data_IF_805608581029
#
_entry.id   IF_805608581029
#
_cell.length_a   1.000
_cell.length_b   1.000
_cell.length_c   1.000
_cell.angle_alpha   90.00
_cell.angle_beta   90.00
_cell.angle_gamma   90.00
#
_symmetry.space_group_name_H-M   'P 1'
#
loop_
_entity.id
_entity.type
_entity.pdbx_description
1 polymer ?
#
# COMPACT_ATOMS: atom_id res chain seq x y z
N UNK A 1 17.53 8.29 23.56
CA UNK A 1 17.51 8.34 23.01
C UNK A 1 16.39 8.83 21.94
N UNK A 2 16.00 10.06 21.35
CA UNK A 2 14.66 10.86 20.82
C UNK A 2 14.87 10.27 19.22
N UNK A 3 14.08 9.56 19.00
CA UNK A 3 14.18 9.14 17.71
C UNK A 3 13.40 10.37 16.97
N UNK A 4 14.15 11.20 15.77
CA UNK A 4 13.28 12.30 15.16
C UNK A 4 12.43 11.49 14.36
N UNK A 5 11.39 10.62 13.89
CA UNK A 5 10.76 10.60 13.21
C UNK A 5 9.82 11.25 12.95
N UNK A 6 10.24 12.43 11.59
CA UNK A 6 9.57 13.08 11.14
C UNK A 6 8.31 12.39 10.36
N UNK A 7 7.25 12.65 11.15
CA UNK A 7 5.92 12.47 10.32
C UNK A 7 5.40 13.75 10.03
N UNK A 8 5.57 13.72 8.79
CA UNK A 8 5.18 14.95 7.88
C UNK A 8 3.89 14.72 6.85
N UNK A 9 3.19 15.63 6.90
CA UNK A 9 1.88 14.65 5.72
C UNK A 9 1.91 15.58 4.36
N UNK A 10 1.55 15.28 3.48
CA UNK A 10 1.73 15.66 1.54
C UNK A 10 1.75 17.17 1.85
N UNK A 11 1.05 18.15 2.86
CA UNK A 11 1.37 19.78 3.13
C UNK A 11 2.31 20.21 3.93
N UNK A 12 3.13 19.09 4.62
CA UNK A 12 4.60 19.60 5.31
C UNK A 12 4.04 20.03 6.54
N UNK A 13 3.13 19.62 7.15
CA UNK A 13 2.65 19.74 8.56
C UNK A 13 3.25 18.71 9.34
N UNK A 14 3.61 18.41 10.27
CA UNK A 14 4.54 17.97 11.68
C UNK A 14 2.92 17.49 11.95
N UNK A 15 2.59 15.82 11.75
CA UNK A 15 1.48 15.18 12.39
C UNK A 15 1.68 13.81 12.40
N UNK A 16 0.96 13.14 13.45
CA UNK A 16 1.23 11.46 13.32
C UNK A 16 0.38 11.37 11.74
N UNK A 17 1.23 9.68 11.42
CA UNK A 17 0.79 9.30 10.39
C UNK A 17 -0.52 8.43 10.88
N UNK A 18 -2.04 8.19 10.34
CA UNK A 18 -2.91 7.23 11.13
C UNK A 18 -3.31 6.66 9.79
N UNK A 19 -3.24 5.50 9.58
CA UNK A 19 -3.41 4.75 8.20
C UNK A 19 -3.90 2.99 8.23
N UNK A 20 -3.69 2.60 7.53
CA UNK A 20 -3.68 0.99 7.59
C UNK A 20 -3.06 0.22 6.60
N UNK A 21 -2.16 -0.54 7.17
CA UNK A 21 -1.45 -2.21 5.92
C UNK A 21 -2.74 -2.33 5.47
N UNK A 22 -2.27 -1.91 3.76
CA UNK A 22 -3.27 -2.79 2.69
C UNK A 22 -3.06 -4.10 2.11
N UNK A 23 -3.77 -4.63 2.03
CA UNK A 23 -4.32 -5.51 1.33
C UNK A 23 -5.51 -5.98 0.68
N UNK A 24 -6.03 -6.26 -0.40
CA UNK A 24 -7.27 -6.11 -1.02
C UNK A 24 -8.19 -7.54 -0.25
N UNK A 25 -9.26 -7.51 0.05
CA UNK A 25 -10.32 -8.60 0.37
C UNK A 25 -10.24 -9.51 -0.41
N UNK A 26 -10.01 -9.53 -1.63
CA UNK A 26 -10.37 -10.98 -2.55
C UNK A 26 -9.03 -11.45 -2.70
N UNK A 27 -7.49 -10.73 -2.35
CA UNK A 27 -6.22 -11.30 -2.89
C UNK A 27 -5.30 -11.02 -1.65
N UNK A 28 -5.40 -10.72 -0.55
CA UNK A 28 -4.39 -10.54 0.56
C UNK A 28 -3.51 -10.30 0.12
N UNK A 29 -2.23 -11.07 0.40
CA UNK A 29 -0.70 -11.19 0.04
C UNK A 29 -0.53 -11.12 -1.27
N UNK A 30 -1.43 -11.60 -2.31
CA UNK A 30 -1.34 -11.81 -3.76
C UNK A 30 -2.23 -11.02 -4.31
N UNK A 31 -2.87 -9.51 -3.81
CA UNK A 31 -3.90 -9.20 -4.39
C UNK A 31 -3.18 -8.51 -6.07
N UNK A 32 -2.20 -8.40 -6.08
CA UNK A 32 -1.79 -7.99 -7.48
C UNK A 32 -2.01 -9.05 -8.89
N UNK A 33 -2.10 -10.36 -8.68
CA UNK A 33 -2.17 -11.22 -9.63
C UNK A 33 -3.67 -11.09 -9.75
N UNK A 34 -4.40 -11.11 -9.31
CA UNK A 34 -5.53 -10.70 -9.75
C UNK A 34 -6.50 -9.44 -9.31
N UNK A 35 -5.66 -8.28 -9.63
CA UNK A 35 -5.89 -6.92 -9.94
C UNK A 35 -7.15 -6.42 -10.70
N UNK A 36 -8.76 -5.75 -9.66
CA UNK A 36 -9.75 -5.56 -10.28
C UNK A 36 -9.72 -4.24 -9.76
N UNK A 37 -9.41 -2.77 -10.24
CA UNK A 37 -9.55 -1.28 -9.85
C UNK A 37 -10.86 -0.99 -9.51
N UNK A 38 -11.83 -1.66 -9.64
CA UNK A 38 -13.40 -1.22 -9.29
C UNK A 38 -13.26 -1.77 -7.92
N UNK A 39 -12.71 -3.20 -7.25
CA UNK A 39 -12.82 -3.53 -6.15
C UNK A 39 -12.09 -2.39 -5.26
N UNK A 40 -11.01 -2.46 -5.43
CA UNK A 40 -9.59 -1.53 -4.98
C UNK A 40 -10.27 0.22 -4.43
N UNK A 41 -10.57 0.79 -5.57
CA UNK A 41 -11.81 1.68 -5.74
C UNK A 41 -12.61 1.60 -4.32
N UNK A 42 -13.49 0.93 -4.24
CA UNK A 42 -14.44 0.25 -3.07
C UNK A 42 -13.93 0.46 -1.74
N UNK A 43 -12.78 -0.43 -1.67
CA UNK A 43 -12.07 -0.40 -0.41
C UNK A 43 -11.47 0.37 -0.19
N UNK A 44 -10.88 1.13 -0.71
CA UNK A 44 -10.06 2.64 -0.27
C UNK A 44 -11.09 3.34 -0.02
N UNK A 45 -11.92 3.76 -0.79
CA UNK A 45 -13.41 4.30 0.02
C UNK A 45 -14.04 4.29 1.44
N UNK A 46 -13.62 3.33 1.66
CA UNK A 46 -14.28 2.81 3.10
C UNK A 46 -12.88 3.44 4.03
N UNK A 47 -12.16 3.06 3.63
CA UNK A 47 -10.80 3.46 4.54
C UNK A 47 -10.69 4.90 4.57
N UNK A 48 -10.99 5.81 3.39
CA UNK A 48 -11.31 7.41 3.57
C UNK A 48 -12.33 7.98 4.37
N UNK A 49 -13.67 7.30 3.90
CA UNK A 49 -14.64 7.30 4.63
C UNK A 49 -14.38 7.68 6.57
N UNK A 50 -13.71 6.13 7.07
CA UNK A 50 -13.53 6.13 8.24
C UNK A 50 -11.98 7.34 8.43
N UNK A 51 -11.69 8.10 7.58
CA UNK A 51 -10.52 9.26 7.73
C UNK A 51 -9.41 8.54 8.05
N UNK A 52 -8.98 7.73 7.09
CA UNK A 52 -7.72 6.82 7.09
C UNK A 52 -7.02 6.87 5.63
N UNK A 53 -6.73 7.92 5.25
CA UNK A 53 -6.25 8.56 3.94
C UNK A 53 -5.04 8.22 3.29
N UNK A 54 -4.17 7.29 4.39
CA UNK A 54 -2.86 6.73 4.01
C UNK A 54 -2.56 5.16 4.50
N UNK A 55 -2.31 4.59 3.53
CA UNK A 55 -2.02 3.52 3.31
C UNK A 55 -0.68 2.75 3.31
N UNK A 56 -0.48 1.26 3.52
CA UNK A 56 0.90 0.83 3.49
C UNK A 56 0.63 -0.48 2.43
N UNK A 57 1.27 -0.23 1.25
CA UNK A 57 0.39 -2.15 0.43
C UNK A 57 2.30 -2.68 0.19
N UNK A 58 2.34 -3.96 -0.36
CA UNK A 58 3.15 -4.30 -0.07
C UNK A 58 3.37 -5.37 -1.60
N UNK A 59 4.29 -5.56 -2.22
CA UNK A 59 4.69 -6.41 -3.29
C UNK A 59 4.59 -7.79 -2.67
N UNK A 60 4.23 -8.92 -3.31
CA UNK A 60 4.42 -10.31 -3.34
C UNK A 60 6.36 -10.12 -3.77
N UNK A 61 7.12 -10.76 -2.84
CA UNK A 61 8.53 -10.88 -3.72
C UNK A 61 8.51 -12.01 -4.03
N UNK A 62 8.08 -13.20 -4.56
CA UNK A 62 8.12 -14.31 -5.87
C UNK A 62 7.94 -13.62 -7.25
N UNK A 63 6.59 -13.03 -6.89
CA UNK A 63 6.17 -12.20 -8.03
C UNK A 63 6.83 -11.15 -8.53
N UNK A 64 7.11 -10.07 -8.06
CA UNK A 64 7.95 -8.58 -8.06
C UNK A 64 9.38 -9.25 -9.05
N UNK A 65 10.21 -9.96 -8.22
CA UNK A 65 11.48 -10.71 -8.05
C UNK A 65 11.62 -12.53 -8.54
N UNK A 66 10.85 -12.71 -9.43
CA UNK A 66 10.72 -14.32 -9.59
C UNK A 66 12.53 -15.01 -9.64
N UNK A 67 13.47 -14.10 -10.26
CA UNK A 67 14.95 -14.63 -9.98
C UNK A 67 15.50 -13.70 -9.35
N UNK A 68 17.13 -14.08 -8.99
CA UNK A 68 18.00 -13.31 -8.24
C UNK A 68 18.20 -11.89 -8.44
N UNK A 69 18.26 -11.48 -9.80
CA UNK A 69 18.68 -10.74 -10.58
C UNK A 69 17.35 -10.20 -11.66
N UNK A 70 16.12 -10.25 -11.80
CA UNK A 70 15.31 -10.10 -12.40
C UNK A 70 14.23 -9.08 -11.91
N UNK A 71 14.02 -8.01 -12.08
CA UNK A 71 12.01 -7.83 -11.77
C UNK A 71 11.03 -8.14 -12.49
N UNK A 72 10.17 -8.31 -12.23
CA UNK A 72 8.77 -8.28 -13.44
C UNK A 72 8.63 -6.68 -13.40
N UNK A 73 8.44 -6.26 -14.39
CA UNK A 73 8.05 -5.21 -14.75
C UNK A 73 6.55 -5.20 -14.74
N UNK A 74 5.60 -6.38 -15.08
CA UNK A 74 4.76 -6.23 -15.02
C UNK A 74 3.97 -5.95 -13.65
N UNK A 75 4.19 -6.02 -12.69
CA UNK A 75 4.10 -6.23 -11.17
C UNK A 75 4.62 -4.45 -11.24
N UNK A 76 4.30 -3.61 -11.34
CA UNK A 76 5.20 -1.76 -11.54
C UNK A 76 4.05 -0.83 -12.67
N UNK A 77 3.21 -1.86 -13.20
CA UNK A 77 2.37 -1.05 -14.45
C UNK A 77 0.94 -1.14 -13.61
#
# INVERSE_FOLDING_TARGET
MRRNLLHIDPSGHHRPWIGANFWSRTGGPLMWRSYDPAVIEQELAVLAEHGLDLTRSFFYWPDLMPTPDALDEKTLE
#
